data_IF_838382123920
#
_entry.id   IF_838382123920
#
_cell.length_a   1.000
_cell.length_b   1.000
_cell.length_c   1.000
_cell.angle_alpha   90.00
_cell.angle_beta   90.00
_cell.angle_gamma   90.00
#
_symmetry.space_group_name_H-M   'P 1'
#
loop_
_entity.id
_entity.type
_entity.pdbx_description
1 polymer ?
#
# COMPACT_ATOMS: atom_id res chain seq x y z
N UNK A 1 -26.82 23.36 23.06
CA UNK A 1 -27.76 23.90 22.07
C UNK A 1 -27.66 23.06 20.54
N UNK A 2 -27.83 22.33 20.07
CA UNK A 2 -28.30 21.93 19.15
C UNK A 2 -28.94 22.62 17.86
N UNK A 3 -27.82 22.88 17.17
CA UNK A 3 -28.67 24.09 15.47
C UNK A 3 -29.61 23.08 15.13
N UNK A 4 -31.01 23.39 14.76
CA UNK A 4 -31.87 23.14 13.78
C UNK A 4 -31.03 22.24 12.43
N UNK A 5 -31.24 20.97 12.17
CA UNK A 5 -30.57 20.60 11.22
C UNK A 5 -31.98 20.32 10.17
N UNK A 6 -31.10 21.54 9.10
CA UNK A 6 -31.89 21.94 8.04
C UNK A 6 -32.25 20.46 6.94
N UNK A 7 -33.14 20.14 6.24
CA UNK A 7 -32.93 19.18 4.71
C UNK A 7 -32.15 19.57 3.71
N UNK A 8 -31.42 18.84 3.09
CA UNK A 8 -30.98 19.19 1.83
C UNK A 8 -32.15 19.91 1.00
N UNK A 9 -32.19 20.78 0.08
CA UNK A 9 -33.11 21.38 -0.41
C UNK A 9 -33.36 20.96 -1.57
N UNK A 10 -31.98 20.40 -2.43
CA UNK A 10 -31.91 19.29 -4.08
C UNK A 10 -30.96 18.74 -3.77
N UNK A 11 -31.14 17.26 -4.81
CA UNK A 11 -29.95 16.80 -4.81
C UNK A 11 -29.12 17.24 -5.28
N UNK A 12 -28.78 18.59 -6.37
CA UNK A 12 -28.20 19.02 -6.74
C UNK A 12 -27.42 20.41 -6.17
N UNK A 13 -27.92 20.33 -4.82
CA UNK A 13 -27.12 21.42 -3.86
C UNK A 13 -25.57 21.22 -3.48
N UNK A 14 -25.22 22.29 -3.58
CA UNK A 14 -23.22 21.91 -3.48
C UNK A 14 -22.57 22.48 -2.25
N UNK A 15 -22.54 21.39 -0.84
CA UNK A 15 -22.03 22.07 -0.12
C UNK A 15 -20.54 21.67 -0.02
N UNK A 16 -19.72 22.23 0.86
CA UNK A 16 -18.46 22.39 1.07
C UNK A 16 -18.74 21.64 2.24
N UNK A 17 -17.12 20.22 2.15
CA UNK A 17 -17.39 19.76 3.47
C UNK A 17 -16.50 19.77 4.16
N UNK A 18 -15.87 20.60 4.04
CA UNK A 18 -14.68 21.18 5.40
C UNK A 18 -15.88 21.45 6.19
N UNK A 19 -17.20 22.45 6.12
CA UNK A 19 -17.64 23.10 6.55
C UNK A 19 -18.91 22.48 6.95
N UNK A 20 -19.74 22.20 6.00
CA UNK A 20 -20.75 21.13 6.71
C UNK A 20 -20.70 20.15 7.48
N UNK A 21 -22.18 20.15 8.02
CA UNK A 21 -22.25 18.87 9.22
C UNK A 21 -23.49 18.21 8.13
N UNK A 22 -23.71 16.79 8.28
CA UNK A 22 -24.35 15.84 7.36
C UNK A 22 -24.79 15.08 8.17
N UNK A 23 -26.26 14.65 8.72
CA UNK A 23 -26.68 14.13 9.42
C UNK A 23 -27.74 12.99 8.72
N UNK A 24 -27.52 11.97 8.64
CA UNK A 24 -28.98 10.84 7.96
C UNK A 24 -29.86 9.95 8.75
N UNK A 25 -30.66 10.66 8.86
CA UNK A 25 -32.08 9.85 10.17
C UNK A 25 -31.60 10.32 11.57
N UNK A 26 -31.03 11.47 11.94
CA UNK A 26 -30.20 11.76 13.07
C UNK A 26 -29.33 11.45 13.28
N UNK A 27 -28.57 10.36 12.35
CA UNK A 27 -26.90 10.10 12.95
C UNK A 27 -25.88 10.96 11.84
N UNK A 28 -25.06 11.06 13.29
CA UNK A 28 -24.06 11.96 11.94
C UNK A 28 -23.28 11.21 10.54
N UNK A 29 -23.47 12.15 9.39
CA UNK A 29 -22.56 11.57 8.27
C UNK A 29 -21.33 12.10 8.14
N UNK A 30 -20.01 11.40 8.24
CA UNK A 30 -19.24 12.56 7.60
C UNK A 30 -18.57 11.89 6.63
N UNK A 31 -18.83 13.02 5.35
CA UNK A 31 -18.55 12.46 4.25
C UNK A 31 -17.00 13.18 3.86
N UNK A 32 -16.44 12.24 2.86
CA UNK A 32 -15.12 12.65 2.73
C UNK A 32 -14.88 12.56 1.14
N UNK A 33 -13.93 13.35 0.94
CA UNK A 33 -13.83 13.27 -0.54
C UNK A 33 -13.38 12.66 -1.12
N UNK A 34 -12.10 11.75 -0.68
CA UNK A 34 -11.81 10.39 -0.97
C UNK A 34 -11.96 9.22 -0.14
N UNK A 35 -11.65 7.76 -0.45
CA UNK A 35 -11.79 6.85 0.61
C UNK A 35 -10.69 5.83 0.08
N UNK A 36 -9.72 5.68 1.32
CA UNK A 36 -8.57 5.20 1.60
C UNK A 36 -9.14 3.46 2.18
N UNK A 37 -8.20 2.79 1.67
CA UNK A 37 -8.95 1.56 1.67
C UNK A 37 -7.50 0.72 2.27
N UNK A 38 -7.28 -0.25 3.28
CA UNK A 38 -6.03 -0.75 3.41
C UNK A 38 -6.36 -2.59 3.49
N UNK A 39 -6.26 -3.00 1.74
CA UNK A 39 -5.96 -4.30 2.03
C UNK A 39 -5.10 -5.07 2.12
N UNK A 40 -5.31 -6.56 2.59
CA UNK A 40 -4.46 -7.52 2.95
C UNK A 40 -4.48 -8.06 1.55
N UNK A 41 -3.89 -8.02 0.57
CA UNK A 41 -3.66 -8.40 -0.42
C UNK A 41 -3.68 -10.50 -0.56
N UNK A 42 -4.10 -10.86 -1.07
CA UNK A 42 -3.58 -12.43 -0.76
C UNK A 42 -2.72 -12.60 -2.19
N UNK A 43 -2.04 -13.39 -2.27
CA UNK A 43 -1.24 -14.16 -3.08
C UNK A 43 -2.51 -14.80 -4.55
N UNK A 44 -2.34 -14.85 -6.04
CA UNK A 44 -3.28 -15.21 -6.81
C UNK A 44 -4.15 -14.21 -7.59
N UNK A 45 -3.85 -13.20 -6.71
CA UNK A 45 -4.45 -11.55 -7.16
C UNK A 45 -3.76 -10.76 -7.82
N UNK A 46 -3.89 -9.73 -8.88
CA UNK A 46 -3.71 -9.32 -9.88
C UNK A 46 -4.14 -7.65 -9.08
N UNK A 47 -2.93 -7.16 -9.04
CA UNK A 47 -3.11 -5.62 -9.03
C UNK A 47 -3.61 -4.92 -9.82
N UNK A 48 -4.77 -5.08 -10.02
CA UNK A 48 -5.61 -4.04 -11.09
C UNK A 48 -6.55 -3.57 -10.40
N UNK A 49 -7.17 -2.93 -11.37
CA UNK A 49 -8.43 -2.46 -11.46
C UNK A 49 -9.30 -3.42 -11.76
N UNK A 50 -9.39 -3.73 -13.09
CA UNK A 50 -9.87 -4.89 -13.83
C UNK A 50 -8.93 -5.89 -14.85
N UNK A 51 -9.79 -7.00 -14.82
CA UNK A 51 -8.86 -7.80 -15.86
C UNK A 51 -9.76 -9.01 -16.11
N UNK A 52 -9.91 -9.39 -17.70
CA UNK A 52 -10.73 -10.19 -18.64
C UNK A 52 -10.70 -11.59 -17.87
N UNK A 53 -9.52 -12.42 -17.27
CA UNK A 53 -9.49 -13.70 -17.64
C UNK A 53 -8.63 -14.04 -15.54
N UNK A 54 -8.62 -12.96 -14.70
CA UNK A 54 -7.33 -13.20 -13.35
C UNK A 54 -8.74 -12.63 -12.30
N UNK A 55 -8.77 -12.83 -11.46
CA UNK A 55 -9.05 -12.27 -9.79
C UNK A 55 -8.62 -10.85 -9.90
N UNK A 56 -8.84 -9.51 -9.47
CA UNK A 56 -8.33 -8.41 -9.19
C UNK A 56 -8.77 -8.09 -7.27
N UNK A 57 -7.42 -7.39 -7.49
CA UNK A 57 -7.79 -6.29 -6.10
C UNK A 57 -9.32 -5.89 -5.57
N UNK A 58 -9.45 -5.57 -6.69
CA UNK A 58 -10.96 -4.58 -6.37
C UNK A 58 -12.07 -5.90 -5.90
N UNK A 59 -11.98 -6.59 -6.78
CA UNK A 59 -13.07 -7.75 -6.78
C UNK A 59 -12.97 -8.37 -5.27
N UNK A 60 -12.05 -8.22 -4.32
CA UNK A 60 -12.31 -8.64 -2.87
C UNK A 60 -12.62 -7.59 -2.26
N UNK A 61 -13.17 -6.65 -2.82
CA UNK A 61 -13.88 -5.30 -1.85
C UNK A 61 -15.57 -5.51 -2.13
N UNK A 62 -16.55 -5.07 -1.51
CA UNK A 62 -17.85 -5.04 -1.42
C UNK A 62 -18.23 -4.04 -2.03
N UNK A 63 -19.50 -4.32 -3.44
CA UNK A 63 -20.09 -3.65 -4.04
C UNK A 63 -19.96 -1.80 -3.80
N UNK A 64 -20.29 -1.47 -2.65
CA UNK A 64 -20.82 -0.40 -2.61
C UNK A 64 -18.80 0.64 -2.79
N UNK A 65 -17.75 -0.38 -2.06
CA UNK A 65 -16.50 0.85 -2.77
C UNK A 65 -16.49 0.01 -3.74
N UNK A 66 -16.21 -1.33 -5.05
CA UNK A 66 -16.37 -1.20 -6.21
C UNK A 66 -16.87 0.20 -7.22
N UNK A 67 -17.82 0.55 -6.65
CA UNK A 67 -18.41 2.06 -7.31
C UNK A 67 -17.58 2.59 -6.97
N UNK A 68 -16.86 3.10 -6.28
CA UNK A 68 -16.15 4.00 -6.01
C UNK A 68 -14.28 4.25 -6.90
N UNK A 69 -14.02 4.39 -7.81
CA UNK A 69 -13.50 4.69 -8.62
C UNK A 69 -12.01 4.74 -7.86
N UNK A 70 -11.92 3.72 -6.73
CA UNK A 70 -10.55 3.14 -6.50
C UNK A 70 -9.22 3.18 -7.72
N UNK A 71 -8.14 3.17 -6.91
CA UNK A 71 -7.03 2.64 -7.63
C UNK A 71 -5.84 1.86 -6.60
N UNK A 72 -5.44 1.26 -7.37
CA UNK A 72 -4.07 0.40 -6.04
C UNK A 72 -2.88 1.10 -5.90
N UNK A 73 -2.43 1.94 -4.91
CA UNK A 73 -1.55 2.98 -5.07
C UNK A 73 0.08 1.99 -5.09
N UNK A 74 0.35 1.62 -6.20
CA UNK A 74 1.90 0.97 -6.52
C UNK A 74 1.06 -0.47 -6.70
N UNK A 75 1.86 -1.55 -7.22
CA UNK A 75 1.39 -2.69 -7.50
C UNK A 75 2.46 -4.09 -6.35
N UNK A 76 1.65 -5.04 -6.59
CA UNK A 76 2.37 -6.19 -5.67
C UNK A 76 2.13 -6.68 -6.63
N UNK A 77 3.52 -8.24 -6.95
CA UNK A 77 3.37 -8.98 -7.94
C UNK A 77 2.02 -10.11 -7.55
N UNK A 78 1.78 -11.03 -8.41
CA UNK A 78 0.79 -11.78 -8.41
C UNK A 78 0.68 -12.86 -7.21
N UNK A 79 1.83 -13.71 -6.63
CA UNK A 79 2.40 -14.25 -5.96
C UNK A 79 2.69 -13.46 -4.53
N UNK A 80 2.85 -12.26 -4.22
CA UNK A 80 3.54 -11.55 -3.66
C UNK A 80 1.57 -10.84 -2.76
N UNK A 81 1.80 -11.21 -1.31
CA UNK A 81 1.14 -10.52 -0.02
C UNK A 81 0.98 -9.38 0.15
N UNK A 82 0.66 -8.94 1.37
CA UNK A 82 0.61 -7.94 2.09
C UNK A 82 -0.47 -6.97 2.06
N UNK A 83 0.45 -5.70 2.37
CA UNK A 83 -0.25 -4.36 2.29
C UNK A 83 -0.49 -3.95 1.24
N UNK A 84 -1.94 -3.67 1.13
CA UNK A 84 -2.00 -2.67 -0.33
C UNK A 84 -3.05 -1.81 -0.03
N UNK A 85 -2.30 -0.54 -0.34
CA UNK A 85 -3.17 0.65 -0.10
C UNK A 85 -4.08 0.70 -1.64
N UNK A 86 -5.59 1.21 -1.17
CA UNK A 86 -6.72 1.33 -2.54
C UNK A 86 -7.05 2.83 -2.34
N UNK A 87 -7.39 3.87 -3.24
CA UNK A 87 -7.87 4.90 -3.00
C UNK A 87 -7.94 5.53 -4.19
N UNK A 88 -8.88 6.55 -4.34
CA UNK A 88 -9.35 7.42 -5.43
C UNK A 88 -8.50 8.77 -5.02
N UNK A 89 -7.43 8.75 -4.07
CA UNK A 89 -6.81 10.21 -4.20
C UNK A 89 -5.60 9.95 -5.60
N UNK A 90 -5.69 10.43 -6.23
CA UNK A 90 -4.77 10.58 -7.17
C UNK A 90 -3.70 11.33 -7.09
N UNK A 91 -3.18 12.26 -6.40
CA UNK A 91 -2.25 13.36 -5.73
C UNK A 91 -1.11 12.59 -4.81
N UNK A 92 -2.03 12.31 -3.93
CA UNK A 92 -1.34 11.63 -2.67
C UNK A 92 -0.98 10.09 -3.48
N UNK A 93 -1.51 9.39 -4.47
CA UNK A 93 -0.44 8.23 -4.70
C UNK A 93 0.23 8.68 -5.02
N UNK A 94 0.61 9.41 -6.57
CA UNK A 94 1.35 10.13 -7.11
C UNK A 94 3.08 10.26 -6.19
N UNK A 95 2.55 10.90 -5.13
CA UNK A 95 3.25 11.42 -4.11
C UNK A 95 3.98 9.88 -3.15
N UNK A 96 3.28 9.23 -2.82
CA UNK A 96 3.77 8.03 -2.49
C UNK A 96 4.29 7.03 -3.31
N UNK A 97 4.18 6.91 -4.80
CA UNK A 97 5.09 6.30 -5.13
C UNK A 97 6.05 7.08 -6.19
N UNK A 98 6.20 8.30 -5.82
CA UNK A 98 7.42 8.71 -6.53
C UNK A 98 8.93 8.53 -5.40
N UNK A 99 9.82 8.36 -5.65
CA UNK A 99 11.20 8.01 -4.93
C UNK A 99 11.86 9.44 -4.57
N UNK A 100 11.08 10.62 -5.04
CA UNK A 100 11.55 12.04 -4.09
C UNK A 100 10.90 12.23 -2.73
N UNK A 101 9.76 11.59 -2.26
CA UNK A 101 9.28 11.49 -1.23
C UNK A 101 9.82 10.44 -0.09
N UNK A 102 10.49 9.40 -0.48
CA UNK A 102 11.27 8.41 0.36
C UNK A 102 10.67 7.62 1.28
N UNK A 103 9.20 7.45 0.58
CA UNK A 103 8.30 6.36 1.32
C UNK A 103 8.46 4.73 1.43
N UNK A 104 9.10 4.56 2.44
CA UNK A 104 9.88 3.29 2.72
C UNK A 104 8.48 2.00 2.60
N UNK A 105 8.52 1.02 2.09
CA UNK A 105 7.86 -0.24 1.74
C UNK A 105 8.92 -1.34 2.21
N UNK A 106 8.51 -1.56 3.64
CA UNK A 106 9.02 -3.38 4.19
C UNK A 106 8.55 -4.68 3.56
N UNK A 107 9.15 -5.41 3.55
CA UNK A 107 8.84 -6.56 2.48
C UNK A 107 9.75 -7.52 3.75
N UNK A 108 9.06 -8.57 4.14
CA UNK A 108 9.00 -10.35 4.68
C UNK A 108 9.56 -10.65 3.60
N UNK A 109 10.75 -11.53 3.37
CA UNK A 109 10.86 -12.42 1.89
C UNK A 109 11.14 -13.21 3.24
N UNK A 110 11.09 -14.38 2.45
CA UNK A 110 11.67 -16.26 2.76
C UNK A 110 12.59 -16.66 1.43
N UNK A 111 14.14 -17.10 1.60
CA UNK A 111 14.64 -17.17 0.37
C UNK A 111 15.20 -18.34 0.60
N UNK A 112 15.77 -18.75 -0.95
CA UNK A 112 16.49 -20.02 -0.84
C UNK A 112 17.86 -19.97 -1.51
N UNK A 113 18.73 -19.86 -0.09
CA UNK A 113 19.95 -19.35 -0.20
C UNK A 113 20.61 -18.67 0.82
N UNK A 114 21.51 -18.86 1.54
CA UNK A 114 22.27 -17.89 2.95
C UNK A 114 22.44 -16.47 2.41
N UNK A 115 21.90 -15.21 3.22
CA UNK A 115 22.22 -14.36 3.01
C UNK A 115 23.18 -13.46 4.27
N UNK A 116 24.17 -12.76 3.80
CA UNK A 116 25.07 -12.65 4.98
C UNK A 116 25.39 -11.09 5.23
N UNK A 117 26.23 -10.56 5.93
CA UNK A 117 26.85 -8.84 6.11
C UNK A 117 26.45 -8.56 5.02
N UNK A 118 27.72 -9.07 3.67
CA UNK A 118 28.37 -8.90 2.86
C UNK A 118 26.87 -8.55 1.81
N UNK A 119 25.94 -9.22 2.01
CA UNK A 119 25.04 -9.03 1.14
C UNK A 119 24.33 -7.35 1.34
N UNK A 120 24.11 -7.50 3.09
CA UNK A 120 23.38 -6.20 3.92
C UNK A 120 24.12 -5.11 3.10
N UNK A 121 25.71 -4.85 3.23
CA UNK A 121 26.47 -3.91 2.72
C UNK A 121 26.73 -3.31 1.15
N UNK A 122 26.52 -4.69 0.28
CA UNK A 122 25.56 -4.29 -0.90
C UNK A 122 24.41 -3.46 -1.16
N UNK A 123 22.99 -4.07 -0.59
CA UNK A 123 21.75 -3.55 -0.84
C UNK A 123 22.19 -2.44 -0.35
N UNK A 124 22.56 -1.64 0.70
CA UNK A 124 22.92 -0.43 1.56
C UNK A 124 23.72 0.69 0.88
N UNK A 125 24.79 -0.24 -0.11
CA UNK A 125 25.21 0.83 -1.02
C UNK A 125 24.77 1.23 -2.96
N UNK A 126 23.49 0.42 -2.72
CA UNK A 126 22.98 -0.09 -3.83
C UNK A 126 23.27 -1.09 -4.85
N UNK A 127 22.66 -1.72 -5.98
CA UNK A 127 23.18 -1.87 -6.74
C UNK A 127 22.81 -2.34 -8.38
N UNK A 128 24.00 -2.97 -9.33
CA UNK A 128 23.29 -2.81 -10.54
C UNK A 128 23.43 -4.54 -10.84
N UNK A 129 21.92 -4.91 -11.46
CA UNK A 129 21.83 -6.42 -11.68
C UNK A 129 22.23 -6.41 -12.84
N UNK A 130 22.21 -7.72 -13.42
CA UNK A 130 22.37 -8.24 -14.66
C UNK A 130 21.98 -7.55 -15.49
N UNK A 131 20.72 -7.46 -15.12
CA UNK A 131 20.37 -6.81 -16.78
C UNK A 131 20.72 -5.34 -16.92
N UNK A 132 21.69 -4.55 -15.77
CA UNK A 132 21.65 -3.37 -16.06
C UNK A 132 20.77 -2.50 -14.86
N UNK A 133 19.41 -2.91 -14.44
CA UNK A 133 19.05 -2.14 -13.84
C UNK A 133 19.60 -1.85 -12.92
N UNK A 134 20.04 -0.59 -12.28
CA UNK A 134 20.32 0.28 -10.83
C UNK A 134 19.61 0.56 -10.24
N UNK A 135 19.50 -0.24 -8.89
CA UNK A 135 18.89 -0.26 -7.47
C UNK A 135 19.32 1.00 -6.89
N UNK A 136 18.77 1.80 -6.40
CA UNK A 136 19.15 2.76 -5.41
C UNK A 136 19.14 1.85 -3.80
N UNK A 137 20.11 2.59 -3.14
CA UNK A 137 20.07 2.05 -1.64
C UNK A 137 19.07 1.34 -0.77
N UNK A 138 19.25 0.10 -0.22
CA UNK A 138 17.98 -0.35 0.25
C UNK A 138 18.57 -1.06 1.60
N UNK A 139 17.81 -0.97 2.59
CA UNK A 139 17.95 -1.57 3.91
C UNK A 139 17.63 -3.39 3.50
N UNK A 140 18.44 -4.30 3.98
CA UNK A 140 18.10 -6.13 4.14
C UNK A 140 18.88 -5.84 5.81
N UNK A 141 17.82 -6.82 6.22
CA UNK A 141 17.72 -7.11 7.65
C UNK A 141 17.87 -8.14 7.87
N UNK A 142 19.05 -9.27 8.43
CA UNK A 142 18.80 -10.66 8.30
C UNK A 142 17.97 -11.02 9.86
N UNK A 143 16.75 -11.66 9.83
CA UNK A 143 16.17 -12.11 10.71
C UNK A 143 16.90 -13.20 11.77
N UNK A 144 16.70 -13.54 12.85
CA UNK A 144 16.91 -14.92 13.15
C UNK A 144 16.35 -16.39 12.75
N UNK A 145 15.19 -16.24 12.58
CA UNK A 145 14.40 -17.55 11.34
C UNK A 145 15.87 -17.55 10.22
N UNK A 146 16.18 -19.11 9.88
CA UNK A 146 17.04 -19.25 8.98
C UNK A 146 15.94 -18.43 7.73
N UNK A 147 17.02 -18.24 6.81
CA UNK A 147 16.50 -17.80 5.11
C UNK A 147 15.46 -16.72 5.38
N UNK A 148 15.51 -16.19 6.21
CA UNK A 148 14.62 -15.11 6.50
C UNK A 148 15.02 -13.73 6.62
N UNK A 149 14.46 -12.52 5.83
CA UNK A 149 14.90 -11.06 6.11
C UNK A 149 13.80 -10.33 5.52
N UNK A 150 14.41 -9.18 6.28
CA UNK A 150 13.28 -7.88 5.64
C UNK A 150 14.25 -6.98 5.11
N UNK A 151 13.31 -6.47 3.47
CA UNK A 151 14.04 -5.78 2.69
C UNK A 151 13.37 -4.52 2.84
N UNK A 152 13.87 -3.04 2.65
CA UNK A 152 13.23 -1.80 3.12
C UNK A 152 13.80 -1.31 1.86
N UNK A 153 12.94 -0.83 0.58
CA UNK A 153 12.55 0.21 -0.24
C UNK A 153 12.21 1.56 -0.38
N UNK A 154 12.77 2.22 -1.33
CA UNK A 154 11.94 3.88 -1.35
C UNK A 154 11.83 4.27 -2.41
N UNK A 155 12.19 2.85 -3.53
CA UNK A 155 11.16 2.96 -4.73
C UNK A 155 10.62 1.59 -5.46
N UNK A 156 10.34 1.22 -6.34
CA UNK A 156 9.48 0.45 -6.72
C UNK A 156 9.79 -0.32 -8.19
N UNK A 157 10.90 -0.64 -8.45
CA UNK A 157 11.14 -1.20 -9.66
C UNK A 157 10.19 -2.80 -10.31
N UNK A 158 10.11 -3.24 -11.13
CA UNK A 158 9.75 -4.82 -11.36
C UNK A 158 10.39 -5.63 -10.74
N UNK A 159 9.85 -6.19 -10.21
CA UNK A 159 10.04 -7.66 -9.34
C UNK A 159 11.61 -7.09 -9.00
N UNK A 160 11.72 -5.62 -8.01
CA UNK A 160 12.92 -5.09 -7.64
C UNK A 160 13.14 -6.36 -6.66
N UNK A 161 12.38 -6.44 -5.63
CA UNK A 161 12.85 -7.10 -4.29
C UNK A 161 13.04 -8.66 -4.64
N UNK A 162 12.76 -9.28 -5.64
CA UNK A 162 13.01 -10.81 -5.71
C UNK A 162 14.23 -10.84 -6.89
N UNK A 163 14.66 -9.85 -7.62
CA UNK A 163 15.78 -9.38 -8.61
C UNK A 163 16.64 -9.32 -7.57
N UNK A 164 17.00 -8.02 -6.55
CA UNK A 164 17.87 -7.84 -5.45
C UNK A 164 18.45 -8.82 -4.79
N UNK A 165 17.29 -9.79 -4.34
CA UNK A 165 17.52 -11.41 -3.36
C UNK A 165 18.28 -12.19 -4.53
N UNK A 166 17.56 -12.69 -5.61
CA UNK A 166 18.66 -13.68 -6.75
C UNK A 166 19.95 -13.22 -6.84
N UNK A 167 20.15 -12.15 -7.54
CA UNK A 167 21.49 -11.25 -7.71
C UNK A 167 22.28 -11.70 -6.34
N UNK A 168 21.78 -12.05 -5.00
CA UNK A 168 22.65 -12.23 -3.98
C UNK A 168 22.58 -13.77 -3.90
N UNK A 169 22.20 -14.32 -4.75
CA UNK A 169 22.27 -16.09 -4.99
C UNK A 169 21.39 -16.38 -3.67
N UNK A 170 19.97 -15.78 -3.40
CA UNK A 170 19.12 -16.17 -2.39
C UNK A 170 17.66 -15.69 -2.86
N UNK A 171 17.38 -16.11 -4.18
CA UNK A 171 15.89 -16.74 -4.89
C UNK A 171 14.72 -16.60 -4.23
N UNK A 172 13.82 -15.63 -4.09
CA UNK A 172 12.60 -15.52 -3.41
C UNK A 172 11.67 -16.49 -3.50
N UNK A 173 11.60 -17.43 -2.38
CA UNK A 173 10.12 -18.54 -2.30
C UNK A 173 8.94 -17.60 -1.47
N UNK A 174 8.90 -16.59 -0.54
CA UNK A 174 7.69 -16.15 0.21
C UNK A 174 8.24 -14.42 -0.30
N UNK A 175 7.01 -13.62 0.11
CA UNK A 175 7.25 -12.30 0.17
C UNK A 175 5.89 -11.47 0.63
N UNK A 176 6.08 -10.77 1.83
CA UNK A 176 4.54 -10.20 1.97
C UNK A 176 5.07 -8.90 2.12
N UNK A 177 4.44 -7.75 1.84
CA UNK A 177 4.83 -6.42 1.86
C UNK A 177 3.95 -6.50 3.39
N UNK A 178 4.98 -5.51 4.39
CA UNK A 178 4.44 -5.30 5.77
C UNK A 178 4.14 -4.04 6.08
N UNK A 179 4.76 -2.97 5.38
CA UNK A 179 4.20 -1.50 5.72
C UNK A 179 4.66 -0.91 4.61
N UNK A 180 4.40 0.35 4.31
CA UNK A 180 4.32 1.52 3.10
C UNK A 180 4.00 2.49 4.02
N UNK A 181 5.22 3.15 4.14
CA UNK A 181 5.42 4.68 4.97
C UNK A 181 4.67 4.31 6.09
N UNK A 182 3.88 5.20 6.84
CA UNK A 182 3.35 5.19 8.43
C UNK A 182 2.46 3.88 8.28
N UNK A 183 2.32 3.68 7.28
CA UNK A 183 0.91 2.30 7.17
C UNK A 183 1.47 0.87 7.52
N UNK A 184 1.09 0.10 8.60
CA UNK A 184 1.76 -1.38 9.23
C UNK A 184 0.63 -2.08 8.78
N UNK A 185 0.57 -3.35 8.28
CA UNK A 185 0.00 -4.16 8.03
C UNK A 185 -0.61 -4.95 9.23
N UNK A 186 -1.40 -4.72 10.11
CA UNK A 186 -2.59 -5.25 10.99
C UNK A 186 -2.28 -6.64 11.35
N UNK A 187 -1.74 -7.19 12.60
CA UNK A 187 -1.81 -8.71 12.53
C UNK A 187 -2.88 -9.21 12.56
N UNK A 188 -3.85 -8.58 12.61
CA UNK A 188 -5.00 -9.10 12.89
C UNK A 188 -6.13 -9.00 11.51
N UNK A 189 -5.50 -8.57 10.36
CA UNK A 189 -6.14 -8.62 9.54
C UNK A 189 -5.60 -9.55 8.19
N UNK A 190 -6.87 -10.71 8.20
CA UNK A 190 -6.36 -11.60 7.25
C UNK A 190 -6.16 -11.61 5.70
N UNK A 191 -5.59 -12.43 5.32
CA UNK A 191 -5.42 -12.33 3.84
C UNK A 191 -6.94 -12.13 3.08
N UNK A 192 -6.90 -11.12 2.16
CA UNK A 192 -8.27 -11.06 1.61
C UNK A 192 -8.79 -10.13 2.12
N UNK A 193 -8.99 -9.65 3.53
CA UNK A 193 -9.55 -8.88 4.36
C UNK A 193 -9.12 -7.39 4.13
N UNK A 194 -10.03 -6.26 4.67
CA UNK A 194 -9.60 -4.57 3.97
C UNK A 194 -10.69 -3.80 5.00
N UNK A 195 -9.66 -3.12 5.23
CA UNK A 195 -10.58 -2.30 6.72
C UNK A 195 -10.30 -0.84 6.12
N UNK A 196 -11.22 0.30 6.51
CA UNK A 196 -11.08 1.93 5.89
C UNK A 196 -9.46 1.62 6.91
N UNK A 197 -8.93 3.31 6.20
CA UNK A 197 -7.98 3.81 6.95
C UNK A 197 -8.84 4.90 8.07
N UNK A 198 -7.99 5.19 9.35
CA UNK A 198 -8.46 6.26 10.39
C UNK A 198 -7.88 7.33 9.77
N UNK A 199 -8.67 8.47 10.56
CA UNK A 199 -8.05 10.00 10.33
C UNK A 199 -6.41 10.28 10.30
N UNK A 200 -6.36 9.44 11.81
CA UNK A 200 -4.73 9.41 11.60
C UNK A 200 -3.63 8.98 10.97
N UNK A 201 -4.08 7.74 10.36
CA UNK A 201 -3.44 7.26 9.23
C UNK A 201 -3.27 7.76 8.33
N UNK A 202 -4.77 8.43 7.82
CA UNK A 202 -4.66 9.39 6.24
C UNK A 202 -3.87 10.47 6.70
N UNK A 203 -3.79 11.22 7.94
CA UNK A 203 -3.16 12.64 8.40
C UNK A 203 -1.62 12.34 8.15
N UNK A 204 -1.17 11.04 8.82
CA UNK A 204 0.24 10.45 8.62
C UNK A 204 0.65 10.37 7.34
N UNK A 205 -0.57 10.18 6.37
CA UNK A 205 0.25 9.79 4.62
C UNK A 205 0.54 11.07 4.36
N UNK A 206 -0.50 11.96 4.24
CA UNK A 206 -0.61 13.63 3.80
C UNK A 206 0.83 13.98 4.93
N UNK A 207 1.34 14.04 5.88
CA UNK A 207 2.72 14.39 6.59
C UNK A 207 4.14 13.71 5.42
N UNK A 208 4.00 12.10 5.69
CA UNK A 208 5.07 11.76 4.98
C UNK A 208 4.90 12.24 3.36
N UNK A 209 4.49 12.48 2.64
CA UNK A 209 4.04 12.99 1.22
C UNK A 209 4.20 14.93 1.17
N UNK A 210 4.54 15.50 2.67
CA UNK A 210 4.53 17.18 2.66
C UNK A 210 3.40 17.48 2.04
N UNK A 211 2.23 16.74 2.23
CA UNK A 211 0.72 17.57 1.91
C UNK A 211 -0.03 17.90 3.43
#
# INVERSE_FOLDING_TARGET
MDEPSVPAASAEEKYDLASAAFTVCGQPLTLRRYTYVLLHKPAGVLTATEDRRQPTVLELLPPELRRIDLAPVGRLDKDTEGLLLLTNDGELTHRLLSPRYHVDKRYLARVDGDLSPADVSAFAAGMTLPDGLVCLPAGLELLPQPRTCIVTLREGKFHQVKRMLAASGAPVLYLKRLSMGPLTLPDDLPPGAYRLLTDEEISALYRVCAM
#
